data_IF_385366528049
#
_entry.id   IF_385366528049
#
_cell.length_a   1.000
_cell.length_b   1.000
_cell.length_c   1.000
_cell.angle_alpha   90.00
_cell.angle_beta   90.00
_cell.angle_gamma   90.00
#
_symmetry.space_group_name_H-M   'P 1'
#
loop_
_entity.id
_entity.type
_entity.pdbx_description
1 polymer ?
#
# COMPACT_ATOMS: atom_id res chain seq x y z
N UNK A 1 0.06 7.22 21.09
CA UNK A 1 0.71 7.02 20.11
C UNK A 1 0.02 8.53 19.14
N UNK A 2 1.27 9.54 18.54
CA UNK A 2 0.63 10.37 17.72
C UNK A 2 -0.18 10.00 16.11
N UNK A 3 -0.65 10.75 15.74
CA UNK A 3 -1.19 10.60 14.20
C UNK A 3 -0.55 10.81 13.36
N UNK A 4 1.06 11.48 13.27
CA UNK A 4 2.10 11.38 12.25
C UNK A 4 2.46 10.32 11.87
N UNK A 5 2.48 9.23 12.85
CA UNK A 5 3.10 7.95 12.34
C UNK A 5 2.38 7.29 11.70
N UNK A 6 0.78 7.85 11.86
CA UNK A 6 -0.22 7.10 10.81
C UNK A 6 -0.11 7.52 9.78
N UNK A 7 -0.29 8.78 9.39
CA UNK A 7 0.17 9.65 8.29
C UNK A 7 1.23 9.37 7.42
N UNK A 8 2.17 9.52 7.98
CA UNK A 8 3.70 8.96 7.62
C UNK A 8 3.22 7.30 6.58
N UNK A 9 2.59 6.30 7.20
CA UNK A 9 2.41 5.25 7.08
C UNK A 9 1.43 4.99 5.74
N UNK A 10 0.46 5.69 5.85
CA UNK A 10 -0.67 6.23 4.81
C UNK A 10 0.14 7.09 3.63
N UNK A 11 1.24 8.05 3.97
CA UNK A 11 1.79 8.56 2.98
C UNK A 11 2.78 7.61 1.93
N UNK A 12 3.31 6.53 2.49
CA UNK A 12 4.06 5.23 2.69
C UNK A 12 3.41 4.46 1.38
N UNK A 13 1.77 4.22 1.64
CA UNK A 13 1.59 3.22 1.32
C UNK A 13 0.95 4.11 -0.37
N UNK A 14 0.79 5.37 -0.19
CA UNK A 14 0.54 5.83 -1.18
C UNK A 14 1.46 5.83 -2.26
N UNK A 15 2.56 6.60 -2.12
CA UNK A 15 3.63 5.86 -2.66
C UNK A 15 4.23 4.43 -3.42
N UNK A 16 3.51 3.60 -2.64
CA UNK A 16 3.59 2.12 -2.84
C UNK A 16 2.37 1.55 -4.14
N UNK A 17 1.13 2.28 -3.53
CA UNK A 17 0.91 1.95 -5.08
C UNK A 17 0.85 2.90 -6.23
N UNK A 18 1.29 3.92 -6.08
CA UNK A 18 1.75 4.24 -7.41
C UNK A 18 3.01 3.71 -8.20
N UNK A 19 3.68 3.29 -7.57
CA UNK A 19 5.00 2.72 -7.98
C UNK A 19 4.47 1.18 -8.52
N UNK A 20 3.63 0.54 -7.49
CA UNK A 20 2.72 -0.57 -8.12
C UNK A 20 2.12 -0.59 -9.60
N UNK A 21 1.64 0.51 -9.33
CA UNK A 21 1.03 0.76 -10.97
C UNK A 21 1.93 0.59 -12.23
N UNK A 22 2.72 1.39 -12.10
CA UNK A 22 4.09 1.63 -12.63
C UNK A 22 5.17 0.31 -13.16
N UNK A 23 5.02 -0.17 -12.00
CA UNK A 23 5.63 -2.10 -12.20
C UNK A 23 4.82 -2.70 -12.88
N UNK A 24 3.74 -2.57 -12.60
CA UNK A 24 2.38 -3.73 -13.20
C UNK A 24 2.23 -3.38 -14.88
N UNK A 25 2.92 -1.71 -15.22
CA UNK A 25 2.27 -1.54 -16.66
C UNK A 25 3.96 -1.73 -17.55
N UNK A 26 4.97 -1.87 -16.26
CA UNK A 26 6.45 -2.40 -16.90
C UNK A 26 6.41 -3.91 -16.78
N UNK A 27 6.21 -4.80 -16.16
CA UNK A 27 5.56 -6.17 -16.07
C UNK A 27 4.98 -6.52 -17.53
N UNK A 28 4.06 -5.58 -17.68
CA UNK A 28 3.20 -6.50 -19.02
C UNK A 28 4.08 -6.25 -20.40
N UNK A 29 5.23 -5.08 -20.05
CA UNK A 29 6.33 -4.94 -21.29
C UNK A 29 7.23 -5.85 -21.28
N UNK A 30 6.79 -6.93 -20.34
CA UNK A 30 8.07 -8.30 -20.08
C UNK A 30 9.04 -8.02 -18.86
N UNK A 31 9.21 -6.21 -18.10
CA UNK A 31 10.39 -5.77 -17.35
C UNK A 31 9.51 -5.90 -16.28
N UNK A 32 10.46 -7.21 -15.38
CA UNK A 32 9.54 -7.34 -13.74
C UNK A 32 10.92 -7.53 -12.47
N UNK A 33 11.50 -6.52 -12.99
CA UNK A 33 12.38 -5.78 -12.10
C UNK A 33 11.56 -4.86 -11.00
N UNK A 34 10.41 -3.77 -11.51
CA UNK A 34 10.30 -3.14 -10.56
C UNK A 34 8.98 -3.74 -10.07
N UNK A 35 8.45 -4.72 -10.12
CA UNK A 35 7.40 -5.72 -9.76
C UNK A 35 7.94 -6.26 -8.44
N UNK A 36 9.29 -6.79 -8.90
CA UNK A 36 9.74 -7.48 -7.19
C UNK A 36 10.54 -6.36 -6.90
N UNK A 37 10.65 -5.35 -6.71
CA UNK A 37 11.02 -4.03 -5.60
C UNK A 37 9.86 -3.65 -4.83
N UNK A 38 8.53 -4.03 -5.62
CA UNK A 38 7.47 -3.00 -5.53
C UNK A 38 7.18 -4.68 -4.43
N UNK A 39 7.12 -5.92 -4.50
CA UNK A 39 6.62 -6.89 -3.70
C UNK A 39 7.59 -6.89 -2.61
N UNK A 40 8.60 -6.45 -2.31
CA UNK A 40 9.47 -6.58 -1.04
C UNK A 40 9.03 -4.94 -0.46
N UNK A 41 8.56 -4.08 -1.05
CA UNK A 41 8.38 -3.16 0.05
C UNK A 41 6.88 -3.31 0.38
N UNK A 42 6.26 -4.25 -0.13
CA UNK A 42 4.64 -4.74 0.24
C UNK A 42 5.28 -5.37 1.51
N UNK A 43 5.96 -6.10 1.27
CA UNK A 43 6.28 -7.04 3.07
C UNK A 43 6.38 -5.98 3.75
N UNK A 44 7.57 -5.10 3.55
CA UNK A 44 7.85 -4.09 4.60
C UNK A 44 6.81 -3.16 5.18
N UNK A 45 6.09 -2.87 4.64
CA UNK A 45 4.58 -1.99 4.75
C UNK A 45 3.51 -3.06 5.78
N UNK A 46 3.41 -4.42 5.10
CA UNK A 46 2.97 -5.32 6.23
C UNK A 46 3.11 -5.33 7.24
N UNK A 47 4.71 -5.29 7.89
CA UNK A 47 5.03 -5.38 8.96
C UNK A 47 5.33 -4.22 9.50
N UNK A 48 5.15 -2.58 9.10
CA UNK A 48 4.87 -1.62 9.50
C UNK A 48 3.39 -1.56 9.98
N UNK A 49 2.85 -1.72 9.09
CA UNK A 49 1.35 -1.84 9.28
C UNK A 49 0.74 -2.29 10.46
N UNK A 50 1.65 -3.63 10.99
CA UNK A 50 1.42 -4.81 11.99
C UNK A 50 1.75 -3.89 13.70
N UNK A 51 2.66 -3.46 13.26
CA UNK A 51 3.47 -2.54 14.49
C UNK A 51 2.71 -1.25 14.90
N UNK A 52 1.89 -0.73 13.66
CA UNK A 52 1.15 0.51 13.60
C UNK A 52 -0.05 0.36 14.41
N UNK A 53 -0.88 -1.08 14.14
CA UNK A 53 -1.74 -1.21 14.49
C UNK A 53 -2.00 -1.56 15.94
N UNK A 54 -0.98 -2.07 16.80
CA UNK A 54 -1.11 -2.71 18.11
C UNK A 54 -0.86 -0.93 18.70
N UNK A 55 -1.06 0.14 18.07
CA UNK A 55 -0.64 1.66 18.58
C UNK A 55 -1.51 2.48 18.64
N UNK A 56 -2.55 2.17 17.67
CA UNK A 56 -3.52 2.96 17.28
C UNK A 56 -4.65 2.66 18.51
N UNK A 57 -5.49 4.07 18.37
CA UNK A 57 -6.78 3.81 19.07
C UNK A 57 -8.02 2.96 18.79
N UNK A 58 -9.05 2.80 18.93
CA UNK A 58 -10.07 2.19 17.91
C UNK A 58 -10.36 3.04 17.03
N UNK A 59 -10.69 4.25 17.35
CA UNK A 59 -11.47 5.10 15.92
C UNK A 59 -9.94 4.88 15.20
N UNK A 60 -8.86 5.46 15.35
CA UNK A 60 -7.81 5.34 13.93
C UNK A 60 -7.41 4.19 13.42
N UNK A 61 -7.77 3.03 14.04
CA UNK A 61 -7.62 1.69 13.61
C UNK A 61 -8.42 1.76 12.65
N UNK A 62 -9.70 1.88 12.77
CA UNK A 62 -10.91 1.93 12.01
C UNK A 62 -10.83 2.48 10.86
N UNK A 63 -10.78 4.11 11.02
CA UNK A 63 -9.85 4.66 9.88
C UNK A 63 -8.71 4.73 8.80
N UNK A 64 -8.06 4.17 9.52
CA UNK A 64 -6.83 3.47 8.82
C UNK A 64 -6.93 2.21 8.28
N UNK A 65 -8.11 1.39 8.74
CA UNK A 65 -8.61 0.05 8.15
C UNK A 65 -9.43 0.79 7.05
N UNK A 66 -10.51 1.47 7.04
CA UNK A 66 -11.06 2.17 5.92
C UNK A 66 -9.85 2.46 4.57
N UNK A 67 -9.22 2.93 4.89
CA UNK A 67 -8.22 3.23 4.13
C UNK A 67 -7.71 2.96 3.21
N UNK A 68 -7.08 1.81 4.04
CA UNK A 68 -6.53 0.72 3.37
C UNK A 68 -6.99 -0.03 2.50
N UNK A 69 -8.69 -0.15 3.17
CA UNK A 69 -9.33 -1.38 2.35
C UNK A 69 -9.62 -0.46 0.57
N UNK A 70 -10.20 1.15 0.79
CA UNK A 70 -10.23 1.46 -0.09
C UNK A 70 -8.55 1.51 -1.36
N UNK A 71 -7.67 1.67 -0.59
CA UNK A 71 -6.51 1.41 -1.63
C UNK A 71 -6.17 0.21 -2.01
N UNK A 72 -6.85 -0.83 -1.39
CA UNK A 72 -6.65 -2.21 -1.96
C UNK A 72 -7.49 -2.27 -3.07
N UNK A 73 -8.94 -1.66 -3.03
CA UNK A 73 -10.50 -1.97 -4.07
C UNK A 73 -9.22 -1.04 -5.28
N UNK A 74 -8.82 0.10 -5.15
CA UNK A 74 -8.28 0.84 -6.16
C UNK A 74 -7.61 0.02 -6.98
N UNK A 75 -6.43 -0.69 -6.51
CA UNK A 75 -5.85 -1.79 -7.05
C UNK A 75 -6.12 -2.79 -7.93
N UNK A 76 -7.13 -3.19 -7.26
CA UNK A 76 -8.12 -4.76 -7.99
C UNK A 76 -8.83 -3.88 -9.12
N UNK A 77 -9.33 -2.44 -9.36
CA UNK A 77 -10.09 -2.28 -10.29
C UNK A 77 -8.96 -1.85 -11.47
N UNK A 78 -7.71 -0.94 -11.15
CA UNK A 78 -6.78 -0.84 -11.30
C UNK A 78 -6.30 -2.01 -12.69
N UNK A 79 -5.89 -3.21 -11.90
CA UNK A 79 -5.29 -4.48 -12.20
C UNK A 79 -6.62 -4.79 -13.41
N UNK A 80 -7.16 -5.05 -13.00
CA UNK A 80 -8.87 -5.72 -13.93
C UNK A 80 -9.10 -4.11 -15.18
N UNK A 81 -8.89 -3.46 -15.07
CA UNK A 81 -8.73 -2.44 -16.41
C UNK A 81 -7.55 -2.61 -16.99
N UNK A 82 -6.66 -3.18 -16.34
CA UNK A 82 -5.27 -3.39 -17.44
C UNK A 82 -5.08 -4.59 -18.12
N UNK A 83 -5.48 -5.59 -18.11
CA UNK A 83 -5.48 -7.10 -18.36
C UNK A 83 -5.90 -6.89 -19.98
#
# INVERSE_FOLDING_TARGET
MSSETANEYLQTYDAYINDFKTAYEAMKQGDMTKYQTVIQRAKELQTKGEKLGGELSPDEEKRFADYLNKKADELAKFASQNR
#
